data_IF_658120360725
#
_entry.id   IF_658120360725
#
_cell.length_a   1.000
_cell.length_b   1.000
_cell.length_c   1.000
_cell.angle_alpha   90.00
_cell.angle_beta   90.00
_cell.angle_gamma   90.00
#
_symmetry.space_group_name_H-M   'P 1'
#
loop_
_entity.id
_entity.type
_entity.pdbx_description
1 polymer ?
#
# COMPACT_ATOMS: atom_id res chain seq x y z
N UNK A 1 -14.95 -10.47 -17.19
CA UNK A 1 -14.60 -9.70 -16.06
C UNK A 1 -15.82 -10.27 -14.81
N UNK A 2 -15.23 -9.61 -13.54
CA UNK A 2 -15.66 -10.76 -12.46
C UNK A 2 -15.76 -8.80 -11.37
N UNK A 3 -16.82 -8.73 -10.67
CA UNK A 3 -17.46 -8.08 -9.85
C UNK A 3 -17.30 -8.23 -8.06
N UNK A 4 -16.25 -7.61 -7.53
CA UNK A 4 -16.59 -7.96 -5.89
C UNK A 4 -17.31 -7.07 -5.14
N UNK A 5 -17.98 -6.89 -4.23
CA UNK A 5 -18.16 -6.04 -3.12
C UNK A 5 -16.67 -6.28 -2.01
N UNK A 6 -16.43 -5.17 -1.83
CA UNK A 6 -15.45 -4.71 -0.38
C UNK A 6 -15.94 -4.47 0.94
N UNK A 7 -16.25 -4.75 1.49
CA UNK A 7 -16.63 -4.11 2.36
C UNK A 7 -16.10 -2.56 3.32
N UNK A 8 -16.34 -1.53 3.60
CA UNK A 8 -16.09 -0.52 4.42
C UNK A 8 -15.08 -1.23 5.24
N UNK A 9 -13.88 -0.70 5.44
CA UNK A 9 -12.62 -0.62 6.47
C UNK A 9 -11.59 0.37 6.43
N UNK A 10 -10.95 -0.07 7.45
CA UNK A 10 -10.03 1.02 7.88
C UNK A 10 -8.58 0.49 7.35
N UNK A 11 -7.73 1.93 6.69
CA UNK A 11 -6.78 1.13 6.06
C UNK A 11 -5.81 2.23 6.35
N UNK A 12 -4.49 1.63 7.00
CA UNK A 12 -3.09 1.79 6.90
C UNK A 12 -2.64 1.88 5.67
N UNK A 13 -1.85 3.45 5.18
CA UNK A 13 -1.39 3.63 3.86
C UNK A 13 -0.32 4.32 4.33
N UNK A 14 1.09 3.49 3.52
CA UNK A 14 2.29 4.30 3.21
C UNK A 14 3.05 4.83 1.98
N UNK A 15 2.67 6.41 1.52
CA UNK A 15 2.84 7.06 0.05
C UNK A 15 4.48 6.58 0.12
N UNK A 16 4.65 6.72 -1.13
CA UNK A 16 6.31 6.32 -2.01
C UNK A 16 6.48 6.70 -3.13
N UNK A 17 7.47 7.13 -3.81
CA UNK A 17 7.92 7.52 -5.28
C UNK A 17 8.69 6.45 -6.20
N UNK A 18 8.07 6.84 -7.59
CA UNK A 18 9.25 5.73 -8.02
C UNK A 18 8.24 4.84 -9.48
N UNK A 19 9.05 4.06 -10.06
CA UNK A 19 8.41 3.17 -11.14
C UNK A 19 8.17 1.93 -10.33
N UNK A 20 7.68 0.94 -11.02
CA UNK A 20 7.94 -0.53 -10.60
C UNK A 20 9.12 -1.07 -9.90
N UNK A 21 9.38 -1.47 -8.73
CA UNK A 21 10.43 -2.17 -8.76
C UNK A 21 10.06 -3.95 -7.27
N UNK A 22 10.37 -4.50 -7.52
CA UNK A 22 9.53 -5.25 -6.05
C UNK A 22 10.43 -5.12 -4.80
N UNK A 23 12.07 -5.29 -4.86
CA UNK A 23 12.53 -4.65 -3.73
C UNK A 23 12.12 -3.50 -3.38
N UNK A 24 11.74 -2.74 -3.40
CA UNK A 24 10.89 -1.35 -3.49
C UNK A 24 9.67 -1.49 -2.79
N UNK A 25 8.78 -2.14 -3.25
CA UNK A 25 7.65 -2.20 -2.74
C UNK A 25 7.38 -3.85 -1.83
N UNK A 26 8.10 -4.38 -1.69
CA UNK A 26 8.28 -5.25 -0.24
C UNK A 26 8.86 -4.51 1.13
N UNK A 27 10.21 -3.56 0.69
CA UNK A 27 11.06 -2.55 1.59
C UNK A 27 9.34 -1.85 1.96
N UNK A 28 8.77 -0.97 0.94
CA UNK A 28 7.76 -0.44 1.73
C UNK A 28 6.81 -0.68 2.70
N UNK A 29 6.06 -1.76 2.10
CA UNK A 29 5.32 -3.16 3.07
C UNK A 29 5.87 -3.27 3.85
N UNK A 30 7.30 -4.01 4.40
CA UNK A 30 7.53 -3.60 5.35
C UNK A 30 7.57 -2.73 6.42
N UNK A 31 7.83 -1.75 6.20
CA UNK A 31 7.80 -0.31 7.03
C UNK A 31 6.58 0.20 7.18
N UNK A 32 5.44 -0.22 6.40
CA UNK A 32 4.62 0.00 6.68
C UNK A 32 3.95 -0.98 7.99
N UNK A 33 4.09 -2.27 7.97
CA UNK A 33 4.24 -3.52 8.63
C UNK A 33 4.42 -2.89 10.29
N UNK A 34 5.90 -2.59 9.72
CA UNK A 34 6.46 -2.16 12.03
C UNK A 34 5.56 -0.83 12.15
N UNK A 35 5.29 0.01 11.06
CA UNK A 35 4.54 1.33 11.48
C UNK A 35 3.21 0.98 12.53
N UNK A 36 2.37 0.05 11.93
CA UNK A 36 1.19 -0.71 12.29
C UNK A 36 1.33 -1.00 13.79
N UNK A 37 2.73 -2.11 13.87
CA UNK A 37 2.87 -2.73 15.05
C UNK A 37 2.99 -1.56 16.37
N UNK A 38 3.73 -0.64 15.76
CA UNK A 38 4.30 0.74 16.74
C UNK A 38 3.39 1.31 17.23
N UNK A 39 2.10 1.42 16.63
CA UNK A 39 1.01 1.78 17.01
C UNK A 39 -0.11 1.19 17.41
N UNK A 40 0.18 0.30 17.36
CA UNK A 40 -0.73 -0.75 18.87
C UNK A 40 -1.30 -1.92 17.97
N UNK A 41 -1.64 -0.84 16.56
CA UNK A 41 -3.34 -2.17 15.45
C UNK A 41 -2.71 -3.28 14.82
N UNK A 42 -3.66 -3.61 14.96
CA UNK A 42 -3.70 -5.26 14.10
C UNK A 42 -3.75 -5.41 12.83
N UNK A 43 -2.99 -5.75 12.13
CA UNK A 43 -3.12 -5.66 10.70
C UNK A 43 -4.50 -7.20 9.75
N UNK A 44 -4.27 -7.44 9.25
CA UNK A 44 -5.24 -8.01 8.59
C UNK A 44 -5.27 -8.25 6.59
N UNK A 45 -4.85 -9.66 6.23
CA UNK A 45 -4.76 -10.02 5.27
C UNK A 45 -3.53 -9.15 4.60
N UNK A 46 -3.64 -9.53 3.11
CA UNK A 46 -2.32 -8.99 2.37
C UNK A 46 -2.10 -7.32 2.53
N UNK A 47 -0.78 -6.83 2.10
CA UNK A 47 -0.62 -5.86 1.59
C UNK A 47 -1.04 -5.68 0.28
N UNK A 48 -1.45 -4.34 -0.42
CA UNK A 48 -2.24 -4.20 -2.14
C UNK A 48 -1.37 -3.01 -2.29
N UNK A 49 -1.43 -2.79 -3.33
CA UNK A 49 -1.08 -1.47 -3.93
C UNK A 49 -1.53 -0.77 -4.50
N UNK A 50 -1.73 0.75 -4.86
CA UNK A 50 -2.55 1.70 -5.42
C UNK A 50 -1.56 2.34 -5.98
N UNK A 51 -1.77 1.56 -7.18
CA UNK A 51 -0.81 2.75 -8.88
C UNK A 51 -1.89 3.58 -9.31
N UNK A 52 -1.08 4.98 -9.01
CA UNK A 52 -2.46 6.04 -9.36
C UNK A 52 -2.54 6.57 -10.86
N UNK A 53 -0.63 6.68 -10.75
CA UNK A 53 -0.13 7.56 -12.10
C UNK A 53 0.22 6.47 -13.47
N UNK A 54 -0.18 6.97 -14.62
CA UNK A 54 -0.07 6.83 -15.68
C UNK A 54 1.46 6.32 -16.56
N UNK A 55 1.78 5.17 -17.35
CA UNK A 55 2.92 4.97 -17.35
C UNK A 55 4.16 5.68 -17.94
N UNK A 56 3.38 6.85 -18.76
CA UNK A 56 4.39 7.90 -19.19
C UNK A 56 4.62 9.42 -18.04
N UNK A 57 4.27 9.26 -17.20
CA UNK A 57 4.87 9.81 -16.24
C UNK A 57 6.19 9.47 -15.59
N UNK A 58 6.89 10.28 -15.36
CA UNK A 58 8.12 10.36 -14.56
C UNK A 58 8.31 9.48 -13.74
N UNK A 59 9.25 8.41 -12.76
CA UNK A 59 9.02 7.74 -11.71
C UNK A 59 9.11 8.64 -10.61
N UNK A 60 9.52 9.53 -10.58
CA UNK A 60 10.07 10.82 -9.43
C UNK A 60 8.85 11.41 -8.87
N UNK A 61 7.45 11.75 -9.90
CA UNK A 61 6.25 12.11 -9.83
C UNK A 61 5.43 11.23 -9.75
N UNK A 62 5.85 9.91 -9.62
CA UNK A 62 5.00 9.06 -9.70
C UNK A 62 4.28 9.05 -8.17
N UNK A 63 3.42 8.51 -7.70
CA UNK A 63 2.45 8.58 -6.17
C UNK A 63 2.17 7.20 -6.54
N UNK A 64 2.96 6.10 -5.65
CA UNK A 64 2.48 4.71 -5.31
C UNK A 64 1.93 5.02 -3.61
N UNK A 65 0.94 3.74 -2.94
CA UNK A 65 0.85 3.28 -2.16
C UNK A 65 0.70 2.07 -1.82
N UNK A 66 1.46 1.77 -0.63
CA UNK A 66 0.99 0.51 0.07
C UNK A 66 0.12 0.39 1.10
N UNK A 67 -0.61 -0.29 1.19
CA UNK A 67 -1.87 -0.27 1.93
C UNK A 67 -2.16 -1.82 2.65
N UNK A 68 -2.65 -2.01 3.90
CA UNK A 68 -3.06 -3.12 4.71
C UNK A 68 -4.30 -2.53 5.40
N UNK A 69 -5.17 -3.36 5.63
CA UNK A 69 -6.60 -3.26 6.49
C UNK A 69 -5.72 -3.64 7.78
N UNK A 70 -6.49 -2.68 8.34
CA UNK A 70 -6.11 -2.68 10.33
C UNK A 70 -7.65 -2.53 11.11
N UNK A 71 -7.37 -2.75 12.31
CA UNK A 71 -8.44 -3.16 13.38
C UNK A 71 -7.35 -2.48 14.71
N UNK A 72 -8.50 -1.76 15.36
CA UNK A 72 -8.43 -1.75 16.79
C UNK A 72 -8.56 -2.79 17.68
#
# INVERSE_FOLDING_TARGET
VKVIEVPAHNAAARRFSGSWNEERFESEGKALLEAVAAEGLASKGSLYFSRFDPPWKPGFLKRNEVLIQVTN
#
